data_IF_687115535636
#
_entry.id   IF_687115535636
#
_cell.length_a   1.000
_cell.length_b   1.000
_cell.length_c   1.000
_cell.angle_alpha   90.00
_cell.angle_beta   90.00
_cell.angle_gamma   90.00
#
_symmetry.space_group_name_H-M   'P 1'
#
loop_
_entity.id
_entity.type
_entity.pdbx_description
1 polymer ?
#
# COMPACT_ATOMS: atom_id res chain seq x y z
N UNK A 1 -39.24 -58.79 23.75
CA UNK A 1 -39.76 -56.81 24.09
C UNK A 1 -40.98 -55.94 23.88
N UNK A 2 -41.87 -56.61 24.32
CA UNK A 2 -43.27 -56.07 23.72
C UNK A 2 -43.37 -54.30 23.51
N UNK A 3 -42.95 -53.04 22.42
CA UNK A 3 -43.75 -51.55 22.50
C UNK A 3 -44.75 -52.09 22.48
N UNK A 4 -45.44 -51.51 23.66
CA UNK A 4 -46.86 -50.81 24.30
C UNK A 4 -47.16 -49.79 23.43
N UNK A 5 -48.13 -49.99 22.81
CA UNK A 5 -49.19 -48.63 22.70
C UNK A 5 -48.94 -46.93 23.01
N UNK A 6 -48.62 -47.30 24.21
CA UNK A 6 -48.63 -45.79 24.97
C UNK A 6 -47.25 -45.82 24.64
N UNK A 7 -45.90 -46.40 24.72
CA UNK A 7 -44.90 -46.05 24.47
C UNK A 7 -44.49 -45.49 23.25
N UNK A 8 -45.14 -46.42 22.13
CA UNK A 8 -45.41 -45.85 20.58
C UNK A 8 -45.86 -44.57 20.63
N UNK A 9 -46.87 -44.34 21.38
CA UNK A 9 -47.59 -43.10 21.26
C UNK A 9 -46.47 -42.27 21.71
N UNK A 10 -45.86 -41.98 23.31
CA UNK A 10 -45.19 -41.36 23.69
C UNK A 10 -43.72 -40.85 22.34
N UNK A 11 -43.20 -41.74 21.89
CA UNK A 11 -42.20 -41.60 21.13
C UNK A 11 -42.92 -40.88 20.04
N UNK A 12 -43.74 -41.16 19.54
CA UNK A 12 -44.32 -40.24 17.88
C UNK A 12 -44.46 -38.93 18.57
N UNK A 13 -45.28 -38.42 19.62
CA UNK A 13 -45.11 -37.01 19.97
C UNK A 13 -43.79 -36.59 20.58
N UNK A 14 -43.03 -37.18 20.82
CA UNK A 14 -41.35 -36.70 21.09
C UNK A 14 -40.96 -36.33 19.80
N UNK A 15 -40.86 -37.69 18.77
CA UNK A 15 -40.22 -36.80 17.18
C UNK A 15 -41.40 -35.72 16.69
N UNK A 16 -42.63 -35.65 16.59
CA UNK A 16 -43.22 -34.61 16.49
C UNK A 16 -43.00 -33.07 16.98
N UNK A 17 -42.88 -33.25 18.62
CA UNK A 17 -42.29 -32.23 18.88
C UNK A 17 -40.87 -31.88 18.67
N UNK A 18 -40.22 -32.70 18.55
CA UNK A 18 -38.64 -31.97 17.81
C UNK A 18 -38.65 -31.89 16.64
N UNK A 19 -39.16 -32.42 15.85
CA UNK A 19 -39.68 -32.39 14.19
C UNK A 19 -40.17 -30.59 14.66
N UNK A 20 -41.04 -30.30 15.22
CA UNK A 20 -41.51 -29.55 15.26
C UNK A 20 -40.43 -27.50 15.79
N UNK A 21 -40.10 -28.13 16.60
CA UNK A 21 -38.60 -27.25 17.39
C UNK A 21 -37.55 -27.25 16.03
N UNK A 22 -37.47 -28.18 15.33
CA UNK A 22 -36.39 -28.11 14.30
C UNK A 22 -36.86 -27.00 13.23
N UNK A 23 -38.31 -27.10 12.83
CA UNK A 23 -38.75 -26.53 12.32
C UNK A 23 -38.91 -24.48 12.28
N UNK A 24 -39.00 -24.42 13.55
CA UNK A 24 -38.99 -22.97 14.05
C UNK A 24 -37.81 -22.61 14.13
N UNK A 25 -36.81 -23.46 14.37
CA UNK A 25 -35.63 -23.12 14.33
C UNK A 25 -35.18 -21.92 13.21
N UNK A 26 -34.82 -20.58 13.23
CA UNK A 26 -34.43 -19.61 11.94
C UNK A 26 -33.61 -20.39 11.48
N UNK A 27 -33.78 -20.95 10.28
CA UNK A 27 -32.64 -21.72 9.64
C UNK A 27 -32.14 -19.48 8.54
N UNK A 28 -31.41 -18.83 9.23
CA UNK A 28 -30.48 -17.98 8.87
C UNK A 28 -29.58 -18.37 7.82
N UNK A 29 -29.82 -18.80 6.64
CA UNK A 29 -28.92 -19.55 5.88
C UNK A 29 -29.19 -18.74 4.87
N UNK A 30 -28.27 -17.27 4.86
CA UNK A 30 -27.73 -16.23 3.55
C UNK A 30 -27.07 -17.36 3.06
N UNK A 31 -27.53 -18.42 1.91
CA UNK A 31 -27.13 -18.95 0.72
C UNK A 31 -25.99 -17.74 -0.15
N UNK A 32 -24.91 -17.68 0.95
CA UNK A 32 -23.97 -17.18 -0.21
C UNK A 32 -23.29 -17.83 -1.35
N UNK A 33 -23.67 -17.37 -2.33
CA UNK A 33 -22.97 -18.04 -3.18
C UNK A 33 -21.48 -18.21 -3.08
N UNK A 34 -20.29 -18.84 -2.74
CA UNK A 34 -19.45 -18.83 -2.23
C UNK A 34 -18.38 -18.99 -3.51
N UNK A 35 -17.74 -18.21 -4.02
CA UNK A 35 -17.42 -17.88 -5.05
C UNK A 35 -15.52 -18.22 -4.64
N UNK A 36 -15.44 -19.39 -5.28
CA UNK A 36 -13.89 -19.84 -4.33
C UNK A 36 -12.49 -18.40 -5.13
N UNK A 37 -11.45 -18.94 -4.33
CA UNK A 37 -10.38 -17.77 -4.69
C UNK A 37 -9.38 -18.42 -4.81
N UNK A 38 -9.13 -18.82 -6.20
CA UNK A 38 -7.70 -19.46 -6.67
C UNK A 38 -6.78 -18.61 -6.19
N UNK A 39 -5.68 -19.21 -5.43
CA UNK A 39 -4.43 -18.52 -4.86
C UNK A 39 -3.55 -18.49 -6.07
N UNK A 40 -2.19 -17.58 -6.15
CA UNK A 40 -1.49 -17.33 -7.23
C UNK A 40 -0.54 -18.01 -6.11
N UNK A 41 0.79 -18.42 -7.38
CA UNK A 41 2.26 -18.37 -6.22
C UNK A 41 2.63 -16.97 -5.95
N UNK A 42 2.58 -15.92 -6.48
CA UNK A 42 2.63 -14.53 -6.24
C UNK A 42 2.49 -13.94 -4.84
N UNK A 43 0.98 -14.27 -4.93
CA UNK A 43 0.72 -13.98 -3.39
C UNK A 43 0.96 -14.77 -2.70
N UNK A 44 1.51 -16.26 -2.58
CA UNK A 44 1.82 -16.90 -1.09
C UNK A 44 3.33 -16.22 -0.76
N UNK A 45 4.25 -15.71 -1.70
CA UNK A 45 5.43 -15.47 -1.98
C UNK A 45 5.48 -14.55 -0.96
N UNK A 46 4.58 -13.46 -1.18
CA UNK A 46 4.71 -12.40 -0.28
C UNK A 46 3.74 -12.37 0.83
N UNK A 47 2.98 -13.06 1.14
CA UNK A 47 2.56 -13.43 2.83
C UNK A 47 1.79 -12.83 3.34
N UNK A 48 1.36 -11.85 2.53
CA UNK A 48 0.05 -10.43 2.99
C UNK A 48 -1.57 -11.05 3.19
N UNK A 49 -1.43 -12.18 2.51
CA UNK A 49 -2.99 -13.07 1.97
C UNK A 49 -3.04 -13.39 3.79
N UNK A 50 -2.08 -13.88 4.74
CA UNK A 50 -2.72 -14.42 6.21
C UNK A 50 -3.02 -13.23 6.71
N UNK A 51 -2.67 -12.47 7.08
CA UNK A 51 -3.21 -11.58 8.13
C UNK A 51 -4.59 -10.44 7.37
N UNK A 52 -4.67 -10.65 6.23
CA UNK A 52 -5.84 -10.40 5.20
C UNK A 52 -6.76 -11.41 5.34
N UNK A 53 -6.39 -12.69 5.17
CA UNK A 53 -7.62 -13.55 5.94
C UNK A 53 -8.06 -13.98 7.29
N UNK A 54 -6.68 -13.53 7.86
CA UNK A 54 -7.47 -13.72 9.55
C UNK A 54 -8.21 -12.79 10.15
N UNK A 55 -8.26 -11.21 9.32
CA UNK A 55 -9.14 -10.78 9.58
C UNK A 55 -10.88 -10.54 9.21
N UNK A 56 -11.10 -12.12 8.15
CA UNK A 56 -12.38 -12.04 7.65
C UNK A 56 -12.46 -11.26 6.55
N UNK A 57 -11.59 -10.30 6.13
CA UNK A 57 -11.88 -9.75 4.84
C UNK A 57 -11.77 -11.20 3.52
N UNK A 58 -11.33 -12.08 3.91
CA UNK A 58 -11.58 -12.83 2.76
C UNK A 58 -12.78 -14.00 2.90
N UNK A 59 -14.03 -13.51 2.57
CA UNK A 59 -15.05 -14.33 2.72
C UNK A 59 -15.24 -15.49 1.77
N UNK A 60 -14.31 -15.81 0.93
CA UNK A 60 -15.03 -16.76 0.26
C UNK A 60 -13.85 -18.42 0.38
N UNK A 61 -14.14 -19.91 -0.34
CA UNK A 61 -13.06 -20.59 -0.06
C UNK A 61 -11.91 -20.37 -0.69
N UNK A 62 -10.54 -19.86 0.22
CA UNK A 62 -9.29 -20.20 -0.70
C UNK A 62 -9.27 -21.62 -1.33
N UNK A 63 -8.70 -21.49 -2.53
CA UNK A 63 -8.06 -22.99 -3.20
C UNK A 63 -7.26 -22.24 -3.74
N UNK A 64 -5.98 -23.90 -3.28
CA UNK A 64 -4.55 -23.19 -3.50
C UNK A 64 -4.47 -24.67 -4.48
N UNK A 65 -4.53 -24.25 -5.96
CA UNK A 65 -3.87 -25.85 -7.20
C UNK A 65 -2.71 -26.30 -6.72
N UNK A 66 -2.50 -27.63 -7.12
CA UNK A 66 -1.70 -28.65 -6.74
C UNK A 66 -0.43 -28.03 -7.49
N UNK A 67 -0.85 -27.74 -9.06
CA UNK A 67 0.20 -26.79 -9.77
C UNK A 67 1.06 -25.21 -9.35
N UNK A 68 0.15 -24.86 -8.44
CA UNK A 68 0.94 -23.88 -7.94
C UNK A 68 2.05 -24.13 -6.87
N UNK A 69 1.44 -25.08 -5.66
CA UNK A 69 2.02 -25.74 -5.07
C UNK A 69 3.56 -26.65 -5.56
N UNK A 70 3.62 -27.20 -7.11
CA UNK A 70 4.19 -27.49 -7.63
C UNK A 70 5.80 -26.62 -7.94
N UNK A 71 5.06 -25.46 -8.54
CA UNK A 71 5.94 -24.08 -8.61
C UNK A 71 6.68 -23.85 -7.94
N UNK A 72 6.04 -23.25 -6.55
CA UNK A 72 6.80 -22.76 -5.29
C UNK A 72 7.80 -24.23 -4.93
N UNK A 73 7.28 -25.76 -5.11
CA UNK A 73 8.57 -26.52 -4.97
C UNK A 73 9.66 -26.10 -5.87
N UNK A 74 9.27 -26.33 -7.38
CA UNK A 74 10.30 -25.91 -8.36
C UNK A 74 10.98 -24.85 -7.82
N UNK A 75 10.67 -23.53 -7.27
CA UNK A 75 11.55 -22.49 -7.58
C UNK A 75 12.00 -22.56 -5.80
N UNK A 76 11.36 -23.29 -4.64
CA UNK A 76 12.59 -23.30 -3.86
C UNK A 76 13.50 -24.39 -4.04
N UNK A 77 13.07 -25.31 -4.91
CA UNK A 77 14.73 -26.14 -5.33
C UNK A 77 15.70 -25.91 -6.59
N UNK A 78 15.15 -25.13 -7.19
CA UNK A 78 15.84 -24.65 -8.16
C UNK A 78 16.44 -23.10 -8.50
N UNK A 79 15.60 -22.04 -7.95
CA UNK A 79 15.94 -20.59 -8.31
C UNK A 79 17.09 -20.37 -7.39
N UNK A 80 17.26 -19.02 -7.16
CA UNK A 80 18.69 -18.13 -6.80
C UNK A 80 18.11 -18.17 -5.36
N UNK A 81 18.60 -17.84 -4.46
CA UNK A 81 19.12 -17.78 -2.67
C UNK A 81 17.80 -16.98 -2.25
N UNK A 82 17.52 -16.03 -2.81
CA UNK A 82 16.54 -14.86 -2.09
C UNK A 82 14.74 -15.54 -2.58
N UNK A 83 14.79 -16.01 -4.30
CA UNK A 83 13.53 -16.75 -4.75
C UNK A 83 13.30 -17.70 -3.93
N UNK A 84 14.28 -18.42 -3.63
CA UNK A 84 14.52 -20.12 -3.11
C UNK A 84 13.65 -19.55 -1.61
N UNK A 85 14.22 -18.91 -0.91
CA UNK A 85 13.83 -18.54 0.77
C UNK A 85 12.29 -18.14 0.38
N UNK A 86 11.77 -17.39 -0.53
CA UNK A 86 10.40 -16.60 -0.91
C UNK A 86 9.88 -17.40 -1.02
N UNK A 87 10.25 -18.60 -1.93
CA UNK A 87 9.08 -20.01 -1.86
C UNK A 87 8.82 -20.82 -0.92
N UNK A 88 9.72 -21.02 -0.07
CA UNK A 88 9.64 -21.75 0.82
C UNK A 88 8.79 -21.14 2.24
N UNK A 89 8.82 -19.49 1.87
CA UNK A 89 7.97 -19.17 2.64
C UNK A 89 6.45 -18.98 2.04
N UNK A 90 6.20 -19.08 0.88
CA UNK A 90 5.21 -19.28 0.14
C UNK A 90 4.48 -20.87 0.39
N UNK A 91 5.41 -22.18 0.70
CA UNK A 91 4.76 -23.00 1.26
C UNK A 91 4.42 -23.22 2.46
N UNK A 92 5.02 -22.29 3.67
CA UNK A 92 4.56 -22.35 4.93
C UNK A 92 3.64 -21.21 5.11
N UNK A 93 3.11 -20.49 3.85
CA UNK A 93 2.10 -19.86 4.00
C UNK A 93 0.86 -20.66 3.85
N UNK A 94 0.36 -21.58 2.96
CA UNK A 94 -0.24 -22.55 2.61
C UNK A 94 -0.41 -23.31 3.57
N UNK A 95 0.54 -24.06 4.47
CA UNK A 95 0.25 -24.61 5.92
C UNK A 95 -0.28 -23.88 7.05
N UNK A 96 0.19 -22.69 7.26
CA UNK A 96 -1.22 -21.21 8.05
C UNK A 96 -2.09 -21.03 7.57
N UNK A 97 -2.59 -20.91 5.85
CA UNK A 97 -4.18 -20.61 5.77
C UNK A 97 -5.07 -21.85 6.07
N UNK A 98 -4.17 -23.60 5.61
CA UNK A 98 -4.84 -24.78 5.89
C UNK A 98 -5.09 -25.12 7.58
N UNK A 99 -4.51 -24.15 8.30
CA UNK A 99 -4.90 -24.66 10.25
C UNK A 99 -5.49 -23.28 10.59
N UNK A 100 -5.51 -22.10 9.94
CA UNK A 100 -6.34 -21.07 9.75
C UNK A 100 -8.27 -21.10 10.63
N UNK A 101 -8.28 -20.42 11.68
CA UNK A 101 -9.56 -20.88 12.39
C UNK A 101 -10.39 -19.81 11.70
N UNK A 102 -11.52 -20.19 11.06
CA UNK A 102 -12.44 -19.19 10.54
C UNK A 102 -12.10 -19.26 8.73
N UNK A 103 -11.45 -19.67 8.45
CA UNK A 103 -10.79 -19.84 7.20
C UNK A 103 -11.14 -21.28 6.96
N UNK A 104 -12.12 -21.18 5.24
CA UNK A 104 -12.39 -21.98 4.26
C UNK A 104 -11.26 -22.19 3.66
N UNK A 105 -10.45 -23.67 3.65
CA UNK A 105 -9.16 -23.66 2.76
C UNK A 105 -9.66 -25.16 2.11
N UNK A 106 -9.32 -25.24 0.40
CA UNK A 106 -9.30 -26.21 -0.61
C UNK A 106 -7.85 -26.66 -1.24
N UNK A 107 -7.13 -28.04 -1.33
CA UNK A 107 -6.04 -28.00 -1.73
C UNK A 107 -7.00 -28.84 -3.32
N UNK A 108 -6.94 -28.07 -4.27
CA UNK A 108 -7.34 -28.50 -5.34
C UNK A 108 -6.67 -29.29 -6.50
N UNK A 109 -6.40 -30.67 -6.70
CA UNK A 109 -6.13 -31.63 -7.47
C UNK A 109 -6.45 -31.37 -8.76
N UNK A 110 -5.75 -30.44 -9.13
CA UNK A 110 -5.68 -29.83 -11.22
C UNK A 110 -4.46 -30.91 -11.72
N UNK A 111 -3.40 -31.06 -10.88
CA UNK A 111 -1.97 -31.54 -11.28
C UNK A 111 -0.59 -31.06 -10.73
N UNK A 112 0.33 -31.61 -10.72
CA UNK A 112 1.62 -31.35 -10.12
C UNK A 112 2.50 -30.04 -11.16
N UNK A 113 2.25 -30.57 -12.21
CA UNK A 113 2.50 -29.69 -13.54
C UNK A 113 1.69 -29.12 -14.33
N UNK A 114 1.90 -27.62 -14.61
CA UNK A 114 0.89 -27.22 -15.87
C UNK A 114 2.05 -26.65 -16.78
N UNK A 115 2.03 -27.83 -18.16
CA UNK A 115 2.47 -27.77 -18.94
C UNK A 115 2.07 -26.48 -20.05
N UNK A 116 1.08 -25.70 -20.02
CA UNK A 116 0.43 -24.56 -20.63
C UNK A 116 1.15 -23.23 -19.71
N UNK A 117 1.78 -23.62 -18.45
CA UNK A 117 2.45 -22.66 -17.46
C UNK A 117 1.25 -22.54 -16.72
N UNK A 118 1.78 -22.29 -15.03
CA UNK A 118 0.85 -21.74 -14.21
C UNK A 118 -0.64 -20.85 -14.23
N UNK A 119 -0.17 -19.73 -14.86
CA UNK A 119 -1.29 -18.22 -14.93
C UNK A 119 -1.58 -19.12 -16.04
N UNK A 120 -2.02 -19.92 -17.10
CA UNK A 120 -2.56 -20.39 -18.07
C UNK A 120 -3.66 -21.07 -17.09
N UNK A 121 -3.45 -21.83 -16.35
CA UNK A 121 -3.76 -22.85 -15.65
C UNK A 121 -4.83 -22.28 -14.74
N UNK A 122 -4.40 -21.39 -14.20
CA UNK A 122 -5.31 -20.54 -13.07
C UNK A 122 -6.73 -19.94 -13.70
N UNK A 123 -6.18 -19.71 -14.99
CA UNK A 123 -7.39 -18.58 -15.69
C UNK A 123 -8.57 -19.21 -16.34
N UNK A 124 -7.85 -20.52 -17.11
CA UNK A 124 -8.44 -21.50 -17.33
C UNK A 124 -9.36 -22.44 -16.04
N UNK A 125 -9.05 -22.81 -14.98
CA UNK A 125 -9.97 -22.98 -13.81
C UNK A 125 -10.92 -22.20 -13.44
N UNK A 126 -9.94 -20.79 -13.37
CA UNK A 126 -11.42 -20.17 -13.09
C UNK A 126 -12.51 -19.67 -13.79
N UNK A 127 -12.29 -20.11 -14.92
CA UNK A 127 -13.44 -19.80 -16.19
C UNK A 127 -14.08 -21.16 -15.41
N UNK A 128 -13.70 -22.36 -15.23
CA UNK A 128 -14.61 -23.63 -15.48
C UNK A 128 -15.29 -23.76 -13.84
N UNK A 129 -14.86 -22.64 -12.85
CA UNK A 129 -15.36 -22.75 -11.44
C UNK A 129 -16.30 -21.34 -11.46
N UNK A 130 -16.27 -20.93 -12.49
CA UNK A 130 -16.41 -19.59 -11.55
C UNK A 130 -15.56 -18.68 -10.78
N UNK A 131 -14.85 -18.97 -10.84
CA UNK A 131 -13.81 -18.36 -9.33
C UNK A 131 -13.02 -17.29 -9.57
N UNK A 132 -12.59 -16.90 -8.95
CA UNK A 132 -12.15 -15.25 -8.48
C UNK A 132 -10.52 -15.92 -8.89
N UNK A 133 -9.38 -15.21 -9.36
CA UNK A 133 -7.94 -15.12 -8.94
C UNK A 133 -7.76 -14.28 -7.75
N UNK A 134 -6.80 -14.92 -6.74
CA UNK A 134 -5.94 -13.72 -6.28
C UNK A 134 -4.52 -13.59 -6.61
N UNK A 135 -4.44 -12.66 -7.14
CA UNK A 135 -2.17 -12.46 -7.49
C UNK A 135 -2.31 -11.47 -7.00
N UNK A 136 -0.75 -10.85 -7.14
CA UNK A 136 -0.21 -9.44 -7.38
C UNK A 136 0.27 -9.50 -8.50
N UNK A 137 0.74 -10.34 -9.34
CA UNK A 137 1.43 -10.16 -10.77
C UNK A 137 0.34 -9.56 -11.89
N UNK A 138 1.02 -8.46 -12.41
CA UNK A 138 0.43 -7.41 -13.21
C UNK A 138 0.03 -7.77 -14.17
N UNK A 139 0.89 -9.10 -15.30
CA UNK A 139 0.64 -9.27 -16.32
C UNK A 139 -0.76 -10.17 -16.30
N UNK A 140 -0.80 -10.99 -15.35
CA UNK A 140 -2.02 -12.27 -14.95
C UNK A 140 -3.40 -11.27 -14.43
N UNK A 141 -3.18 -10.40 -13.96
CA UNK A 141 -4.68 -9.62 -13.77
C UNK A 141 -4.73 -8.93 -15.30
N UNK A 142 -3.89 -8.48 -16.30
CA UNK A 142 -4.56 -7.75 -17.20
C UNK A 142 -5.37 -9.05 -18.04
N UNK A 143 -4.40 -9.98 -18.21
CA UNK A 143 -4.96 -10.88 -18.84
C UNK A 143 -6.78 -11.36 -18.64
N UNK A 144 -6.17 -11.88 -17.61
CA UNK A 144 -7.78 -12.13 -16.41
C UNK A 144 -8.83 -10.97 -16.75
N UNK A 145 -8.54 -9.57 -16.82
CA UNK A 145 -9.30 -8.97 -16.65
C UNK A 145 -10.16 -8.84 -18.18
N UNK A 146 -9.41 -9.07 -19.50
CA UNK A 146 -9.93 -9.11 -20.51
C UNK A 146 -10.91 -10.42 -20.30
N UNK A 147 -10.82 -11.70 -19.93
CA UNK A 147 -11.27 -12.77 -20.07
C UNK A 147 -12.47 -12.47 -19.15
N UNK A 148 -13.02 -11.43 -18.57
CA UNK A 148 -13.90 -11.66 -17.40
C UNK A 148 -13.84 -11.94 -16.29
N UNK A 149 -13.02 -12.15 -16.04
CA UNK A 149 -12.45 -12.75 -14.57
C UNK A 149 -12.20 -11.60 -13.72
N UNK A 150 -13.01 -12.12 -12.63
CA UNK A 150 -12.55 -10.60 -11.54
C UNK A 150 -11.52 -10.93 -10.76
N UNK A 151 -10.68 -10.57 -10.44
CA UNK A 151 -8.83 -10.54 -9.86
C UNK A 151 -9.00 -9.86 -8.31
N UNK A 152 -9.06 -10.29 -7.08
CA UNK A 152 -8.71 -9.95 -5.69
C UNK A 152 -6.68 -9.83 -6.00
N UNK A 153 -6.38 -8.11 -6.38
CA UNK A 153 -5.26 -7.75 -6.60
C UNK A 153 -4.64 -7.64 -4.95
N UNK A 154 -3.82 -7.92 -4.14
CA UNK A 154 -3.51 -7.47 -2.90
C UNK A 154 -2.54 -6.05 -2.82
N UNK A 155 -2.31 -6.26 -3.60
CA UNK A 155 -1.20 -4.68 -4.05
C UNK A 155 -2.56 -3.59 -4.22
N UNK A 156 -3.30 -3.98 -4.94
CA UNK A 156 -4.26 -2.86 -5.14
C UNK A 156 -5.46 -2.31 -3.85
N UNK A 157 -5.68 -3.44 -3.40
CA UNK A 157 -6.13 -3.74 -2.13
C UNK A 157 -5.43 -2.96 -0.64
N UNK A 158 -4.38 -2.63 -0.57
CA UNK A 158 -3.23 -2.33 0.27
C UNK A 158 -3.26 -0.81 -0.31
N UNK A 159 -3.05 -0.42 -1.32
CA UNK A 159 -3.70 0.69 -1.78
C UNK A 159 -5.11 1.87 -1.37
N UNK A 160 -5.41 0.92 -1.53
CA UNK A 160 -7.24 1.71 -1.74
C UNK A 160 -7.51 1.95 -0.12
N UNK A 161 -6.65 0.62 0.77
CA UNK A 161 -7.64 0.69 2.02
C UNK A 161 -6.14 1.89 2.54
N UNK A 162 -5.50 2.51 2.46
CA UNK A 162 -4.35 3.68 2.89
C UNK A 162 -5.54 4.77 3.20
N UNK A 163 -5.19 5.98 4.21
CA UNK A 163 -6.13 6.70 5.04
C UNK A 163 -6.14 7.62 3.77
N UNK A 164 -7.14 8.13 3.31
CA UNK A 164 -7.22 9.57 2.49
C UNK A 164 -6.76 10.20 3.65
N UNK A 165 -5.77 11.48 3.22
CA UNK A 165 -5.76 12.78 4.01
C UNK A 165 -6.76 13.65 3.25
N UNK A 166 -7.54 14.01 3.73
CA UNK A 166 -8.95 15.37 3.13
C UNK A 166 -8.32 16.79 3.44
N UNK A 167 -8.92 17.39 2.34
CA UNK A 167 -8.42 18.54 2.50
C UNK A 167 -9.05 19.55 3.44
N UNK A 168 -8.41 20.26 4.59
CA UNK A 168 -8.94 20.68 5.89
C UNK A 168 -8.67 19.68 7.14
N UNK A 169 -8.09 18.52 6.95
CA UNK A 169 -7.43 17.98 8.27
C UNK A 169 -6.62 18.35 8.40
N UNK A 170 -6.23 18.49 10.35
CA UNK A 170 -5.29 19.31 10.89
C UNK A 170 -4.35 17.92 11.50
N UNK A 171 -2.64 17.90 11.15
CA UNK A 171 -2.12 16.83 11.41
C UNK A 171 -0.52 17.60 12.48
N UNK A 172 0.23 17.11 12.75
CA UNK A 172 1.74 17.66 13.29
C UNK A 172 2.40 17.06 12.15
N UNK A 173 2.91 18.23 11.85
CA UNK A 173 4.68 17.15 10.43
C UNK A 173 5.63 17.88 11.49
N UNK A 174 6.82 17.50 10.81
CA UNK A 174 8.31 17.68 11.38
C UNK A 174 8.39 17.92 9.60
N UNK A 175 9.45 19.40 9.87
CA UNK A 175 9.85 19.82 9.19
C UNK A 175 11.30 19.04 8.31
N UNK A 176 11.46 18.76 7.74
CA UNK A 176 12.74 17.97 7.50
C UNK A 176 13.66 18.29 6.45
N UNK A 177 13.31 18.93 5.64
CA UNK A 177 13.58 19.41 4.53
C UNK A 177 13.43 20.59 3.65
N UNK A 178 13.92 21.46 2.61
CA UNK A 178 13.90 22.47 2.22
C UNK A 178 12.95 22.02 1.02
N UNK A 179 11.86 23.16 1.16
CA UNK A 179 11.12 23.18 -0.06
C UNK A 179 11.55 23.30 -1.84
N UNK A 180 11.18 23.63 -2.44
CA UNK A 180 11.83 23.69 -3.88
C UNK A 180 11.86 25.81 -4.05
N UNK A 181 10.81 25.85 -3.62
CA UNK A 181 10.57 27.30 -3.41
C UNK A 181 10.97 27.62 -2.16
N UNK A 182 11.60 28.76 -2.10
CA UNK A 182 12.36 29.60 -1.00
C UNK A 182 11.56 29.38 0.33
N UNK A 183 10.40 29.95 -0.02
CA UNK A 183 9.16 29.71 1.14
C UNK A 183 9.09 28.28 1.62
N UNK A 184 9.21 27.35 1.16
CA UNK A 184 8.52 25.91 1.38
C UNK A 184 9.29 24.64 2.01
N UNK A 185 8.96 24.40 2.86
CA UNK A 185 9.67 23.02 3.76
C UNK A 185 8.95 22.02 3.51
N UNK A 186 9.17 21.05 3.30
CA UNK A 186 8.98 19.47 3.29
C UNK A 186 9.09 18.37 4.66
N UNK A 187 8.29 18.32 4.97
CA UNK A 187 7.92 16.77 5.30
C UNK A 187 7.55 15.75 5.09
N UNK A 188 7.54 14.50 5.76
CA UNK A 188 7.13 12.94 5.76
C UNK A 188 6.10 12.56 6.04
N UNK A 189 5.03 12.22 6.02
CA UNK A 189 4.24 11.13 6.88
C UNK A 189 4.76 9.91 7.19
N UNK A 190 4.58 9.13 8.24
CA UNK A 190 4.54 7.69 8.47
C UNK A 190 4.45 6.45 7.37
N UNK A 191 3.31 6.83 6.11
CA UNK A 191 3.44 6.26 5.19
C UNK A 191 4.41 6.26 3.81
N UNK A 192 5.13 7.58 3.86
CA UNK A 192 6.42 8.28 3.08
C UNK A 192 5.60 9.23 2.12
N UNK A 193 4.16 9.51 2.21
CA UNK A 193 3.48 10.86 2.01
C UNK A 193 4.91 12.08 1.88
N UNK A 194 5.44 12.92 0.56
CA UNK A 194 5.88 14.21 1.05
C UNK A 194 4.39 14.87 1.03
N UNK A 195 5.17 16.09 2.30
CA UNK A 195 4.17 17.01 2.42
C UNK A 195 5.15 18.41 2.16
N UNK A 196 4.26 19.35 1.44
CA UNK A 196 4.91 20.41 1.04
C UNK A 196 4.21 21.19 2.01
N UNK A 197 5.08 22.08 2.81
CA UNK A 197 4.09 23.10 3.61
C UNK A 197 4.64 24.81 3.04
N UNK A 198 3.55 25.45 2.89
CA UNK A 198 3.79 26.85 2.23
C UNK A 198 4.44 27.90 3.40
N UNK A 199 5.31 28.70 3.63
CA UNK A 199 5.57 29.81 4.46
C UNK A 199 6.23 29.16 5.49
N UNK A 200 6.63 28.22 5.61
CA UNK A 200 7.00 27.75 6.72
C UNK A 200 9.13 26.94 6.66
N UNK A 201 9.29 27.82 5.82
CA UNK A 201 11.61 27.27 5.73
C UNK A 201 11.46 27.67 7.24
N UNK A 202 11.25 28.87 7.70
CA UNK A 202 11.74 28.99 8.52
C UNK A 202 11.51 28.19 10.02
N UNK A 203 11.01 27.39 10.00
CA UNK A 203 10.70 26.17 10.76
C UNK A 203 11.24 24.97 10.41
N UNK A 204 12.54 24.84 10.09
CA UNK A 204 12.92 23.34 9.71
C UNK A 204 13.55 22.70 10.65
N UNK A 205 13.53 21.75 11.17
CA UNK A 205 13.60 21.03 11.81
C UNK A 205 12.70 20.48 12.87
N UNK A 206 11.79 21.65 13.23
CA UNK A 206 10.22 21.82 13.93
C UNK A 206 8.73 21.11 13.27
N UNK A 207 8.28 20.45 14.69
CA UNK A 207 7.02 19.37 14.23
C UNK A 207 5.73 20.52 14.50
N UNK A 208 5.17 21.06 13.48
CA UNK A 208 4.46 22.57 13.30
C UNK A 208 2.75 21.66 12.82
N UNK A 209 2.05 22.32 13.69
CA UNK A 209 0.67 21.84 13.01
C UNK A 209 0.44 22.76 11.71
N UNK A 210 -0.43 21.50 10.63
CA UNK A 210 -0.01 22.19 9.66
C UNK A 210 -1.90 21.45 9.12
N UNK A 211 -2.58 22.36 8.18
CA UNK A 211 -3.90 21.64 6.98
C UNK A 211 -3.53 21.70 6.12
N UNK A 212 -4.10 20.37 5.96
CA UNK A 212 -4.02 19.93 4.22
C UNK A 212 -4.65 20.67 3.20
N UNK A 213 -3.89 21.04 2.15
CA UNK A 213 -4.84 22.02 1.18
C UNK A 213 -5.35 21.15 -0.13
N UNK A 214 -4.69 20.42 -0.39
CA UNK A 214 -4.67 19.86 -1.31
C UNK A 214 -3.92 18.39 -1.76
N UNK A 215 -4.42 17.64 -2.09
CA UNK A 215 -3.23 16.19 -2.59
C UNK A 215 -3.21 16.07 -3.83
N UNK A 216 -1.89 15.29 -4.61
CA UNK A 216 -1.17 15.04 -5.70
C UNK A 216 -1.02 14.24 -6.40
N UNK A 217 -1.06 12.99 -6.94
CA UNK A 217 -0.80 12.15 -7.12
C UNK A 217 0.38 11.84 -8.71
N UNK A 218 1.62 12.11 -8.34
CA UNK A 218 2.85 11.83 -9.01
C UNK A 218 3.32 10.39 -9.54
N UNK A 219 4.16 11.06 -10.40
CA UNK A 219 4.62 9.07 -11.09
C UNK A 219 5.78 8.70 -9.84
N UNK A 220 6.49 9.69 -9.39
CA UNK A 220 7.33 9.55 -7.67
C UNK A 220 6.61 8.80 -6.51
N UNK A 221 4.97 9.22 -6.65
CA UNK A 221 4.85 8.58 -5.72
C UNK A 221 2.83 9.82 -5.34
N UNK A 222 2.41 10.42 -3.82
CA UNK A 222 1.43 10.91 -3.52
C UNK A 222 2.12 12.12 -2.83
N UNK A 223 1.93 13.14 -3.14
CA UNK A 223 2.67 14.73 -2.77
C UNK A 223 1.18 15.27 -2.15
N UNK A 224 1.33 15.93 -1.05
CA UNK A 224 -0.09 16.78 -0.29
C UNK A 224 1.16 18.10 -0.37
N UNK A 225 -0.26 19.26 -0.27
CA UNK A 225 0.14 20.20 0.12
C UNK A 225 -0.55 20.79 0.92
N UNK A 226 0.27 21.59 2.22
CA UNK A 226 -0.65 21.97 3.54
C UNK A 226 -0.04 23.81 3.77
N UNK A 227 -1.19 24.17 5.00
CA UNK A 227 -0.66 25.49 5.15
C UNK A 227 -0.45 25.33 6.43
N UNK A 228 0.63 26.05 7.20
CA UNK A 228 0.94 26.11 8.30
C UNK A 228 -0.71 26.68 9.42
N UNK A 229 -1.52 25.62 10.74
CA UNK A 229 -2.24 26.44 11.08
C UNK A 229 -1.25 27.78 12.26
N UNK A 230 -1.56 28.73 12.47
CA UNK A 230 -1.60 29.46 12.95
C UNK A 230 -2.54 29.55 14.46
N UNK A 231 -1.91 29.33 15.33
CA UNK A 231 -2.88 29.59 16.24
C UNK A 231 -3.83 30.38 17.14
N UNK A 232 -3.73 31.79 16.10
CA UNK A 232 -4.21 33.03 16.10
C UNK A 232 -5.27 33.68 15.13
N UNK A 233 -5.46 33.16 14.19
CA UNK A 233 -6.54 33.18 13.51
C UNK A 233 -8.27 33.37 13.69
N UNK A 234 -8.69 32.54 14.38
CA UNK A 234 -9.84 32.94 14.88
C UNK A 234 -10.26 34.30 15.27
N UNK A 235 -10.46 35.24 15.44
CA UNK A 235 -10.46 36.63 15.66
C UNK A 235 -9.93 37.66 14.61
N UNK A 236 -10.76 38.02 13.54
CA UNK A 236 -10.69 39.70 12.63
C UNK A 236 -11.50 38.94 11.50
N UNK A 237 -13.16 38.72 11.82
CA UNK A 237 -14.04 39.26 10.49
C UNK A 237 -15.10 40.10 11.58
N UNK A 238 -15.12 40.76 12.26
CA UNK A 238 -16.27 41.90 12.51
C UNK A 238 -16.35 43.30 12.03
N UNK A 239 -16.53 43.81 11.01
CA UNK A 239 -16.82 45.11 10.18
C UNK A 239 -16.67 46.16 11.05
N UNK A 240 -15.67 47.28 10.50
CA UNK A 240 -15.57 48.59 10.37
C UNK A 240 -15.55 49.28 8.78
N UNK A 241 -16.06 49.49 8.40
CA UNK A 241 -16.36 50.32 7.56
C UNK A 241 -16.36 52.00 8.00
N UNK A 242 -15.32 52.61 7.92
CA UNK A 242 -16.09 53.89 7.34
C UNK A 242 -14.66 54.93 7.05
N UNK A 243 -14.19 55.25 5.52
CA UNK A 243 -13.26 56.38 5.36
C UNK A 243 -12.85 57.71 5.62
N UNK A 244 -11.91 58.37 6.00
CA UNK A 244 -11.67 59.46 5.19
C UNK A 244 -9.98 59.90 5.21
N UNK A 245 -9.61 60.41 4.20
CA UNK A 245 -8.34 61.27 4.10
C UNK A 245 -8.42 62.55 4.67
N UNK A 246 -7.31 63.71 4.83
CA UNK A 246 -6.72 63.42 3.72
C UNK A 246 -5.37 63.95 4.51
N UNK A 247 -4.31 64.89 3.26
CA UNK A 247 -3.04 65.01 2.36
C UNK A 247 -2.23 66.04 4.15
N UNK A 248 -0.91 66.31 3.75
CA UNK A 248 -0.38 67.21 3.85
C UNK A 248 1.54 66.96 3.66
N UNK A 249 2.14 67.26 3.70
CA UNK A 249 3.49 68.46 3.58
C UNK A 249 4.63 67.84 4.26
N UNK A 250 5.50 67.73 3.09
CA UNK A 250 7.68 68.01 2.89
C UNK A 250 8.78 67.11 3.55
N UNK A 251 9.92 67.47 2.55
CA UNK A 251 10.87 66.56 2.97
C UNK A 251 11.94 67.79 3.35
N UNK A 252 12.70 67.60 3.51
CA UNK A 252 14.00 65.86 3.72
C UNK A 252 14.69 65.91 4.57
N UNK A 253 15.70 65.31 5.00
CA UNK A 253 17.38 65.09 5.52
C UNK A 253 18.08 64.09 5.32
N UNK A 254 19.20 64.79 4.68
CA UNK A 254 20.40 63.65 4.35
C UNK A 254 21.24 63.36 5.32
N UNK A 255 21.49 62.57 5.30
CA UNK A 255 23.05 61.68 5.57
C UNK A 255 23.72 60.74 4.50
N UNK A 256 25.00 60.78 4.44
CA UNK A 256 25.94 59.73 3.88
C UNK A 256 27.35 59.68 4.45
N UNK A 257 27.61 58.18 4.82
CA UNK A 257 29.11 57.95 4.54
C UNK A 257 29.01 56.25 4.85
N UNK A 258 29.71 55.99 3.62
CA UNK A 258 30.97 55.90 3.43
C UNK A 258 31.77 54.44 4.21
N UNK A 259 32.46 53.26 3.15
CA UNK A 259 33.09 52.30 3.25
C UNK A 259 34.31 52.19 4.29
N UNK A 260 35.02 51.11 3.61
CA UNK A 260 35.39 49.98 4.12
C UNK A 260 37.00 49.59 4.99
N UNK A 261 36.92 48.12 4.82
CA UNK A 261 38.61 47.54 5.28
C UNK A 261 38.61 45.94 5.21
N UNK A 262 39.08 45.38 4.44
CA UNK A 262 40.27 44.74 4.15
C UNK A 262 40.66 43.61 4.80
N UNK A 263 41.22 42.29 4.16
CA UNK A 263 41.96 41.59 4.09
C UNK A 263 42.46 40.96 5.13
N UNK A 264 42.82 39.19 5.81
CA UNK A 264 43.81 38.50 5.85
C UNK A 264 43.53 37.11 5.86
N UNK A 265 45.00 36.84 5.11
CA UNK A 265 45.15 35.02 5.44
C UNK A 265 46.93 35.53 5.82
N UNK A 266 47.77 34.33 6.01
CA UNK A 266 47.42 32.70 5.85
C UNK A 266 47.91 31.89 6.97
N UNK A 267 48.25 30.70 6.78
CA UNK A 267 49.32 29.63 6.41
C UNK A 267 49.07 28.11 7.09
N UNK A 268 49.59 27.17 6.25
CA UNK A 268 50.46 25.83 5.99
C UNK A 268 49.67 24.70 7.22
N UNK A 269 49.45 23.70 6.76
CA UNK A 269 50.61 22.79 6.85
C UNK A 269 49.65 21.24 6.62
N UNK A 270 50.30 20.53 5.92
CA UNK A 270 50.62 19.15 5.20
C UNK A 270 49.60 18.02 5.35
N UNK A 271 49.79 17.12 4.07
CA UNK A 271 49.23 15.55 3.66
C UNK A 271 49.64 14.50 4.19
N UNK A 272 49.48 12.96 3.66
CA UNK A 272 48.58 12.63 3.29
C UNK A 272 47.49 12.16 2.37
N UNK A 273 47.15 11.40 1.16
CA UNK A 273 46.45 10.65 0.43
C UNK A 273 45.57 9.28 1.22
N UNK A 274 44.56 9.33 0.46
CA UNK A 274 43.89 8.19 -0.13
C UNK A 274 42.58 7.94 -0.62
N UNK A 275 42.62 7.37 -1.87
CA UNK A 275 41.85 7.30 -3.28
C UNK A 275 40.48 7.77 -3.24
N UNK A 276 40.02 8.62 -4.35
CA UNK A 276 38.72 9.20 -5.01
C UNK A 276 38.67 8.14 -5.57
N UNK A 277 36.89 7.52 -5.47
CA UNK A 277 35.83 6.56 -6.39
C UNK A 277 35.57 8.05 -7.52
N UNK A 278 35.73 7.31 -8.48
CA UNK A 278 35.12 7.44 -9.97
C UNK A 278 33.83 8.14 -9.79
N UNK A 279 33.41 9.12 -10.06
CA UNK A 279 31.88 9.43 -10.63
C UNK A 279 31.39 9.16 -11.74
N UNK A 280 29.73 8.85 -12.02
CA UNK A 280 28.98 8.53 -12.85
C UNK A 280 29.13 8.99 -14.38
N UNK A 281 29.58 10.11 -13.94
CA UNK A 281 29.98 11.00 -15.63
C UNK A 281 31.17 9.98 -16.30
N UNK A 282 32.30 9.40 -16.08
CA UNK A 282 33.16 9.04 -16.39
C UNK A 282 32.99 7.67 -17.34
N UNK A 283 31.72 7.07 -16.73
CA UNK A 283 31.24 6.12 -17.36
C UNK A 283 30.44 6.16 -18.95
N UNK A 284 29.41 7.47 -18.92
CA UNK A 284 28.82 7.40 -19.85
C UNK A 284 30.09 7.91 -20.84
N UNK A 285 31.03 8.74 -20.84
CA UNK A 285 31.87 9.10 -21.91
C UNK A 285 32.71 7.42 -22.30
N UNK A 286 32.63 6.87 -21.48
CA UNK A 286 33.06 5.38 -21.98
C UNK A 286 32.23 4.41 -23.06
N UNK A 287 30.86 4.91 -22.70
CA UNK A 287 30.50 3.51 -23.49
C UNK A 287 30.08 4.59 -24.99
N UNK A 288 30.01 5.91 -24.95
CA UNK A 288 29.72 6.51 -26.40
C UNK A 288 30.82 5.57 -27.40
N UNK A 289 32.05 5.71 -26.99
CA UNK A 289 33.55 5.78 -27.56
C UNK A 289 33.39 4.22 -28.35
N UNK A 290 32.94 3.04 -27.36
CA UNK A 290 32.52 2.10 -27.70
C UNK A 290 31.77 1.60 -28.75
N UNK A 291 30.75 1.85 -29.15
CA UNK A 291 29.13 2.66 -29.94
C UNK A 291 29.94 2.80 -31.19
N UNK A 292 30.80 3.64 -31.37
CA UNK A 292 31.22 4.48 -32.39
C UNK A 292 32.53 3.70 -33.30
N UNK A 293 33.03 2.46 -32.87
CA UNK A 293 34.01 1.75 -32.66
C UNK A 293 33.44 0.42 -33.51
N UNK A 294 31.64 0.17 -34.13
CA UNK A 294 31.57 -1.00 -35.14
C UNK A 294 30.68 -0.53 -35.95
N UNK A 295 31.04 0.41 -36.83
CA UNK A 295 30.60 0.82 -38.14
C UNK A 295 31.89 0.80 -38.97
#
# INVERSE_FOLDING_TARGET
>A
MNINNTTLILVIFLLAELSYLLYQLPRTSLKTKDRPILIDTSVLMDGRIIPIAATGFIGGTIVVPRSVVGELQFLADNADAEKRSRARQGLDAITELQKMPGVTFELLQDGSKANEGVDERLLNLAKRHNAVICTIDYNLNKVAAVEGITVLNVNELAQSIRMAHLPGEKMMLELVQKGQDSHQAVGYLGDGTMVVVEQSQSLLGQTVQIEVVRSLQTAAGKMMFAKRVDAKSTQKKADSGESQKPAGRKLPFISRSQQPRTESKPARTQQPNRAKKATSRDREASLLDLVNKQQ
#
